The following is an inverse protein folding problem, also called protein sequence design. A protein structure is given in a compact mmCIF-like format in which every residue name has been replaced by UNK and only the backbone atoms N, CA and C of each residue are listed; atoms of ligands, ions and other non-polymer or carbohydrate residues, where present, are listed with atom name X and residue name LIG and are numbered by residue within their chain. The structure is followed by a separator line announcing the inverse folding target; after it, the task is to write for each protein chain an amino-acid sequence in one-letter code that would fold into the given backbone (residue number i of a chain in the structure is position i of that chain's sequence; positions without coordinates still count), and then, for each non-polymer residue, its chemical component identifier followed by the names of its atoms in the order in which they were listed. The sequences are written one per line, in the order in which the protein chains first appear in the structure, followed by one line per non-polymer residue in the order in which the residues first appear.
data_IF_211086443586
#
_entry.id   IF_211086443586
#
_cell.length_a   1.000
_cell.length_b   1.000
_cell.length_c   1.000
_cell.angle_alpha   90.00
_cell.angle_beta   90.00
_cell.angle_gamma   90.00
#
_symmetry.space_group_name_H-M   'P 1'
#
loop_
_entity.id
_entity.type
_entity.pdbx_description
1 polymer ?
#
# COMPACT_ATOMS: atom_id res chain seq x y z
N UNK A 1 -4.13 -4.01 -23.68
CA UNK A 1 -2.36 -4.55 -24.40
C UNK A 1 -1.85 -3.85 -23.10
N UNK A 2 -0.95 -4.74 -22.08
CA UNK A 2 -0.10 -4.03 -21.13
C UNK A 2 1.83 -4.16 -22.04
N UNK A 3 2.90 -3.41 -21.52
CA UNK A 3 3.53 -2.98 -21.44
C UNK A 3 4.33 -3.08 -20.16
N UNK A 4 5.36 -4.10 -20.63
CA UNK A 4 6.01 -4.10 -19.11
C UNK A 4 7.39 -2.86 -19.63
N UNK A 5 7.38 -2.17 -18.35
CA UNK A 5 8.88 -0.86 -18.60
C UNK A 5 9.65 -1.54 -17.61
N UNK A 6 10.02 -2.06 -17.00
CA UNK A 6 11.01 -2.91 -15.98
C UNK A 6 10.69 -3.15 -14.67
N UNK A 7 11.72 -4.12 -13.74
CA UNK A 7 11.84 -3.86 -12.58
C UNK A 7 12.60 -2.95 -11.86
N UNK A 8 11.91 -2.21 -11.28
CA UNK A 8 12.99 -0.91 -9.64
C UNK A 8 12.75 -1.54 -8.66
N UNK A 9 13.99 -1.82 -8.16
CA UNK A 9 14.31 -2.28 -6.63
C UNK A 9 15.57 -2.07 -6.24
N UNK A 10 16.00 -2.76 -5.43
CA UNK A 10 17.33 -3.03 -5.04
C UNK A 10 19.09 -3.42 -6.17
N UNK A 11 19.39 -3.24 -6.47
CA UNK A 11 20.82 -3.30 -7.87
C UNK A 11 21.27 -4.45 -7.20
N UNK A 12 20.97 -5.00 -5.76
CA UNK A 12 22.11 -6.19 -5.80
C UNK A 12 21.48 -6.96 -5.34
N UNK A 13 20.44 -7.67 -6.08
CA UNK A 13 19.18 -8.75 -6.01
C UNK A 13 18.53 -9.30 -4.82
N UNK A 14 18.47 -8.01 -4.03
CA UNK A 14 17.67 -8.38 -2.88
C UNK A 14 15.78 -8.41 -3.14
N UNK A 15 15.23 -8.97 -2.55
CA UNK A 15 13.93 -9.55 -2.66
C UNK A 15 13.01 -8.32 -3.26
N UNK A 16 12.95 -7.25 -3.22
CA UNK A 16 12.48 -6.14 -3.28
C UNK A 16 12.32 -5.33 -4.45
N UNK A 17 11.73 -5.66 -5.89
CA UNK A 17 11.74 -5.13 -7.12
C UNK A 17 9.91 -4.56 -7.38
N UNK A 18 9.73 -3.81 -7.59
CA UNK A 18 8.82 -3.38 -7.94
C UNK A 18 8.43 -3.30 -9.54
N UNK A 19 7.73 -4.69 -10.09
CA UNK A 19 7.80 -4.22 -11.67
C UNK A 19 6.63 -3.27 -12.31
N UNK A 20 7.26 -2.05 -12.90
CA UNK A 20 6.30 -1.21 -13.91
C UNK A 20 5.28 -1.82 -15.19
N UNK A 21 4.31 -1.29 -14.88
CA UNK A 21 3.59 -2.09 -16.27
C UNK A 21 2.24 -0.76 -16.53
N UNK A 22 2.82 -0.17 -17.61
CA UNK A 22 1.38 0.28 -18.72
C UNK A 22 0.29 -0.05 -18.67
N UNK A 23 -0.86 0.25 -18.36
CA UNK A 23 -2.10 -0.71 -18.95
C UNK A 23 -2.67 0.46 -19.82
N UNK A 24 -3.23 0.06 -20.99
CA UNK A 24 -4.09 1.38 -21.91
C UNK A 24 -5.76 0.91 -20.97
N UNK A 25 -6.06 1.58 -20.68
CA UNK A 25 -7.70 1.64 -20.06
C UNK A 25 -8.45 2.88 -20.76
N UNK A 26 -9.04 2.56 -21.65
CA UNK A 26 -10.05 3.62 -23.16
C UNK A 26 -9.05 4.23 -23.17
N UNK A 27 -9.48 5.40 -23.28
CA UNK A 27 -8.63 6.45 -23.97
C UNK A 27 -7.29 6.55 -22.68
N UNK A 28 -6.87 6.24 -22.12
CA UNK A 28 -6.07 6.64 -21.20
C UNK A 28 -4.75 5.53 -20.70
N UNK A 29 -3.32 6.35 -21.05
CA UNK A 29 -2.18 4.96 -20.18
C UNK A 29 -2.67 5.46 -18.49
N UNK A 30 -2.69 4.20 -17.99
CA UNK A 30 -2.37 3.84 -16.39
C UNK A 30 -1.45 3.20 -16.11
N UNK A 31 -0.33 3.32 -15.24
CA UNK A 31 1.13 3.00 -15.02
C UNK A 31 0.81 2.22 -13.17
N UNK A 32 0.92 0.61 -13.48
CA UNK A 32 0.29 -0.20 -12.17
C UNK A 32 1.74 -0.59 -12.03
N UNK A 33 2.22 -0.31 -10.46
CA UNK A 33 3.23 -1.16 -9.96
C UNK A 33 3.06 -1.83 -8.90
N UNK A 34 3.07 -3.52 -8.80
CA UNK A 34 2.82 -4.08 -7.82
C UNK A 34 3.72 -3.82 -6.88
N UNK A 35 3.72 -4.22 -5.07
CA UNK A 35 4.88 -3.77 -4.50
C UNK A 35 4.66 -4.98 -3.05
N UNK A 36 6.03 -5.33 -2.71
CA UNK A 36 6.44 -6.30 -1.56
C UNK A 36 7.17 -5.68 -0.98
N UNK A 37 7.05 -5.31 0.35
CA UNK A 37 8.38 -4.99 1.04
C UNK A 37 8.58 -6.07 1.89
N UNK A 38 9.74 -6.73 2.32
CA UNK A 38 9.94 -7.80 3.17
C UNK A 38 9.73 -7.32 4.58
N UNK A 39 8.96 -8.88 5.59
CA UNK A 39 8.39 -8.82 6.20
C UNK A 39 9.44 -8.88 7.47
N UNK A 40 9.05 -8.14 8.68
CA UNK A 40 9.79 -8.32 9.93
C UNK A 40 8.89 -8.74 11.38
N UNK A 41 8.99 -9.42 11.80
CA UNK A 41 8.48 -10.23 13.42
C UNK A 41 7.89 -8.98 14.12
N UNK A 42 9.12 -7.93 13.80
CA UNK A 42 9.15 -6.76 14.73
C UNK A 42 7.87 -5.60 13.98
N UNK A 43 7.02 -5.41 13.59
CA UNK A 43 6.24 -5.21 13.13
C UNK A 43 4.80 -5.41 13.92
N UNK A 44 4.82 -6.80 13.91
CA UNK A 44 3.47 -7.39 14.61
C UNK A 44 3.23 -6.14 16.23
N UNK A 45 4.29 -6.19 16.82
CA UNK A 45 3.75 -5.63 18.24
C UNK A 45 4.99 -4.67 18.43
N UNK A 46 4.70 -3.01 18.27
CA UNK A 46 5.18 -1.89 19.19
C UNK A 46 5.58 -1.89 20.48
N UNK A 47 6.47 -2.53 21.04
CA UNK A 47 6.81 -2.35 22.89
C UNK A 47 6.15 -1.09 23.68
N UNK A 48 5.73 -1.05 24.27
CA UNK A 48 4.77 0.09 24.80
C UNK A 48 6.17 0.79 25.36
N UNK A 49 7.38 0.72 26.13
CA UNK A 49 8.58 0.90 26.24
C UNK A 49 9.53 2.12 25.55
N UNK A 50 9.30 1.50 23.76
CA UNK A 50 10.15 2.15 22.69
C UNK A 50 9.45 3.68 22.77
N UNK A 51 10.51 4.54 22.52
CA UNK A 51 10.02 6.42 22.00
C UNK A 51 10.06 5.93 20.51
N UNK A 52 9.08 7.01 19.34
CA UNK A 52 8.87 7.24 18.33
C UNK A 52 10.64 6.74 17.83
N UNK A 53 11.40 7.55 18.06
CA UNK A 53 13.11 7.93 17.48
C UNK A 53 13.40 6.08 17.35
N UNK A 54 13.53 5.21 18.31
CA UNK A 54 13.96 3.84 18.61
C UNK A 54 12.56 2.84 17.37
N UNK A 55 11.75 3.10 17.17
CA UNK A 55 10.01 2.88 15.93
C UNK A 55 10.84 3.23 14.74
N UNK A 56 11.08 4.43 14.86
CA UNK A 56 11.82 4.56 13.40
C UNK A 56 13.47 3.77 12.92
N UNK A 57 14.25 3.81 13.81
CA UNK A 57 15.22 2.69 13.98
C UNK A 57 15.16 1.31 13.66
N UNK A 58 13.88 1.47 14.38
CA UNK A 58 13.40 -0.32 13.65
C UNK A 58 13.42 -0.63 12.38
N UNK A 59 12.54 0.41 11.64
CA UNK A 59 12.26 0.45 10.25
C UNK A 59 13.12 0.53 9.80
N UNK A 60 14.20 1.11 10.18
CA UNK A 60 15.25 1.22 9.28
C UNK A 60 16.53 0.19 9.55
N UNK A 61 16.51 -0.87 10.44
CA UNK A 61 17.51 -2.37 10.84
C UNK A 61 17.08 -2.79 9.86
N UNK A 62 18.28 -3.40 9.64
CA UNK A 62 18.94 -4.53 8.50
C UNK A 62 18.00 -5.86 9.22
N UNK A 63 17.62 -6.34 7.94
CA UNK A 63 16.61 -7.25 8.18
C UNK A 63 17.52 -8.67 8.16
N UNK A 64 16.87 -9.78 8.92
CA UNK A 64 17.41 -10.96 8.71
C UNK A 64 17.43 -11.31 6.90
N UNK A 65 18.22 -11.99 6.87
CA UNK A 65 19.06 -12.56 5.45
C UNK A 65 19.64 -11.48 4.89
N UNK A 66 20.17 -10.59 5.07
CA UNK A 66 20.91 -9.43 4.58
C UNK A 66 20.16 -8.14 3.93
N UNK A 67 18.23 -8.17 3.94
CA UNK A 67 17.58 -7.75 3.46
C UNK A 67 17.80 -6.04 3.28
N UNK A 68 17.63 -5.43 2.64
CA UNK A 68 17.60 -3.97 2.70
C UNK A 68 16.79 -3.54 3.37
N UNK A 69 16.71 -2.84 4.52
CA UNK A 69 15.79 -1.89 5.09
C UNK A 69 14.60 -1.21 4.19
N UNK A 70 13.52 -1.13 4.67
CA UNK A 70 11.99 -0.53 3.98
C UNK A 70 12.50 0.63 4.05
N UNK A 71 12.59 1.36 4.52
CA UNK A 71 12.96 2.55 3.86
C UNK A 71 14.17 2.75 3.07
N UNK A 72 14.93 2.31 2.77
CA UNK A 72 16.10 2.07 2.09
C UNK A 72 15.62 1.36 1.02
N UNK A 73 14.60 0.21 0.02
CA UNK A 73 14.28 -0.44 -0.07
C UNK A 73 13.20 0.73 -0.97
N UNK A 74 12.51 1.25 -0.21
CA UNK A 74 11.65 2.19 -0.74
C UNK A 74 12.17 3.53 -1.76
N UNK A 75 13.33 4.03 -0.98
CA UNK A 75 13.88 5.05 -1.47
C UNK A 75 14.41 4.51 -3.22
N UNK A 76 15.24 3.67 -2.93
CA UNK A 76 15.70 2.80 -4.11
C UNK A 76 14.25 2.46 -5.26
N UNK A 77 13.11 2.04 -4.73
CA UNK A 77 11.65 1.86 -6.08
C UNK A 77 11.82 3.31 -6.78
N UNK A 78 11.45 4.27 -5.47
CA UNK A 78 11.50 5.20 -5.98
C UNK A 78 12.26 6.56 -6.88
N UNK A 79 13.67 6.27 -6.80
CA UNK A 79 14.59 6.88 -7.12
C UNK A 79 14.63 6.30 -8.93
N UNK A 80 14.59 4.81 -8.85
CA UNK A 80 14.37 4.25 -10.15
C UNK A 80 12.78 4.28 -10.42
N UNK A 81 11.62 4.92 -10.24
CA UNK A 81 10.56 5.74 -10.68
C UNK A 81 10.71 7.14 -11.06
N UNK A 82 11.87 7.77 -10.60
CA UNK A 82 11.46 9.26 -10.89
C UNK A 82 11.26 9.55 -12.09
N UNK A 83 11.83 8.61 -13.04
CA UNK A 83 11.10 9.52 -14.90
C UNK A 83 9.87 9.30 -15.14
N UNK A 84 9.04 8.07 -13.99
CA UNK A 84 7.70 8.37 -14.16
C UNK A 84 6.84 8.93 -13.47
N UNK A 85 7.44 9.26 -12.51
CA UNK A 85 6.65 9.87 -11.24
C UNK A 85 6.45 11.82 -12.01
N UNK A 86 7.52 12.01 -12.41
CA UNK A 86 7.83 13.31 -13.52
C UNK A 86 6.32 13.41 -14.58
N UNK A 87 6.36 12.29 -14.91
CA UNK A 87 5.19 12.35 -15.91
C UNK A 87 3.92 11.71 -15.46
N UNK A 88 3.53 11.80 -14.16
CA UNK A 88 2.49 10.89 -13.51
C UNK A 88 1.34 12.24 -13.57
N UNK A 89 1.30 13.14 -13.96
CA UNK A 89 -0.08 14.05 -14.46
C UNK A 89 -0.49 13.68 -16.05
N UNK A 90 0.43 12.81 -17.15
CA UNK A 90 -0.11 12.40 -17.84
C UNK A 90 -0.38 11.07 -18.12
N UNK A 91 0.70 10.12 -17.54
CA UNK A 91 0.19 8.84 -16.63
C UNK A 91 0.35 8.62 -15.71
N UNK A 92 -1.24 8.48 -15.54
CA UNK A 92 -0.94 8.06 -13.23
C UNK A 92 -0.68 7.19 -13.14
N UNK A 93 -0.23 7.15 -12.02
CA UNK A 93 0.40 5.72 -11.23
C UNK A 93 -0.10 4.86 -10.25
N UNK A 94 -0.69 4.14 -10.10
CA UNK A 94 -0.98 2.90 -8.88
C UNK A 94 0.64 2.29 -8.51
N UNK A 95 0.28 2.75 -7.57
CA UNK A 95 1.48 1.68 -6.50
C UNK A 95 0.58 0.82 -5.27
N UNK A 96 0.26 -0.34 -5.45
CA UNK A 96 -0.43 -1.06 -4.26
C UNK A 96 0.59 -2.17 -4.08
N UNK A 97 0.32 -3.22 -2.96
CA UNK A 97 0.62 -4.24 -2.07
C UNK A 97 0.92 -4.10 -1.00
N UNK A 98 1.54 -5.22 -0.01
CA UNK A 98 2.57 -5.30 1.34
C UNK A 98 3.22 -4.44 1.00
N UNK A 99 3.71 -3.07 2.10
CA UNK A 99 4.41 -2.27 2.43
C UNK A 99 5.08 -2.78 3.64
N UNK A 100 4.71 -3.73 4.50
CA UNK A 100 5.01 -4.13 5.97
C UNK A 100 5.26 -3.12 6.82
N UNK A 101 5.02 -1.73 6.57
CA UNK A 101 5.26 -0.81 7.41
C UNK A 101 3.92 0.12 7.32
N UNK A 102 4.12 0.88 8.61
CA UNK A 102 3.02 1.37 9.26
C UNK A 102 2.86 2.65 8.63
N UNK A 103 1.62 3.06 8.43
CA UNK A 103 1.67 4.63 7.77
C UNK A 103 1.57 5.83 9.11
N UNK A 104 2.42 7.09 8.38
CA UNK A 104 2.60 7.82 9.44
C UNK A 104 0.81 8.75 9.30
N UNK A 105 0.22 8.83 8.51
CA UNK A 105 -1.21 9.38 8.75
C UNK A 105 -2.11 8.40 9.50
N UNK A 106 -1.71 7.12 10.19
CA UNK A 106 -2.01 6.64 11.04
C UNK A 106 -1.85 6.71 12.33
N UNK A 107 -0.40 6.74 12.82
CA UNK A 107 0.17 7.20 14.02
C UNK A 107 0.09 8.84 14.40
N UNK A 108 -1.12 9.06 14.69
CA UNK A 108 -1.52 10.71 15.38
C UNK A 108 -1.72 10.38 16.38
N UNK A 109 -1.78 11.84 17.00
CA UNK A 109 -2.74 12.23 18.49
C UNK A 109 -3.87 11.51 18.72
N UNK A 110 -4.80 11.73 17.27
CA UNK A 110 -5.85 10.82 17.72
C UNK A 110 -5.94 9.74 17.55
N UNK A 111 -5.19 8.76 17.27
CA UNK A 111 -4.87 7.35 17.32
C UNK A 111 -3.83 6.88 18.49
N UNK A 112 -3.55 7.86 19.27
CA UNK A 112 -2.92 7.97 20.59
C UNK A 112 -3.50 6.03 21.39
N UNK A 113 -4.69 5.97 21.70
CA UNK A 113 -5.19 5.04 22.31
C UNK A 113 -5.04 3.81 21.43
N UNK A 114 -4.86 3.93 20.04
CA UNK A 114 -4.99 2.59 19.60
C UNK A 114 -4.07 1.02 19.97
N UNK A 115 -4.42 0.30 19.65
CA UNK A 115 -3.56 -0.99 20.72
C UNK A 115 -2.21 -1.04 19.70
N UNK A 116 -1.17 -0.95 20.23
CA UNK A 116 0.55 -0.56 20.21
C UNK A 116 0.89 0.23 19.88
N UNK A 117 0.06 2.03 19.63
CA UNK A 117 0.62 3.03 19.86
C UNK A 117 0.74 3.33 20.84
N UNK A 118 0.26 3.04 21.83
CA UNK A 118 0.40 3.63 23.67
C UNK A 118 0.83 5.37 23.28
N UNK A 119 0.03 6.16 23.03
CA UNK A 119 0.23 7.52 22.94
C UNK A 119 0.92 8.24 21.79
N UNK A 120 1.66 7.15 21.39
CA UNK A 120 2.82 7.64 20.28
C UNK A 120 2.10 8.33 18.78
N UNK A 121 2.91 9.41 18.39
CA UNK A 121 2.87 9.73 17.34
C UNK A 121 4.29 9.56 16.44
N UNK A 122 4.10 8.67 14.97
CA UNK A 122 5.28 8.13 14.35
C UNK A 122 5.14 8.54 12.79
N UNK A 123 6.06 9.75 12.53
CA UNK A 123 6.66 9.53 11.01
C UNK A 123 7.04 8.52 10.41
N UNK A 124 5.98 7.32 10.33
CA UNK A 124 7.21 6.24 9.52
C UNK A 124 7.33 6.41 8.26
N UNK A 125 8.48 6.30 8.18
CA UNK A 125 9.76 7.07 6.66
C UNK A 125 9.15 6.12 5.50
N UNK A 126 8.83 4.75 5.69
CA UNK A 126 8.09 4.47 4.49
C UNK A 126 6.77 5.42 3.38
N UNK A 127 5.84 5.58 4.33
CA UNK A 127 4.85 6.53 3.84
C UNK A 127 5.18 7.24 3.84
N UNK A 128 5.96 8.01 4.63
CA UNK A 128 6.30 9.67 4.72
C UNK A 128 7.40 9.63 3.10
N UNK A 129 8.14 8.68 2.77
CA UNK A 129 8.70 8.75 1.57
C UNK A 129 7.75 8.90 0.17
N UNK A 130 6.57 8.15 0.59
CA UNK A 130 5.76 8.13 -0.52
C UNK A 130 4.80 9.29 -0.30
N UNK A 131 4.31 9.97 0.54
CA UNK A 131 3.72 11.36 0.38
C UNK A 131 4.72 12.57 -0.02
N UNK A 132 6.16 12.43 0.08
CA UNK A 132 6.82 13.29 -0.70
C UNK A 132 7.28 13.12 -1.82
N UNK A 133 7.67 11.54 -2.23
CA UNK A 133 7.20 11.81 -3.85
C UNK A 133 5.96 11.54 -4.44
N UNK A 134 5.07 12.31 -4.10
CA UNK A 134 4.02 12.55 -4.51
C UNK A 134 2.63 11.54 -4.58
N UNK A 135 2.61 10.55 -3.93
CA UNK A 135 1.89 9.56 -3.77
C UNK A 135 0.92 9.79 -2.42
N UNK A 136 -0.53 9.62 -2.94
CA UNK A 136 -1.25 10.02 -2.40
C UNK A 136 -2.30 8.63 -1.52
N UNK A 137 -2.14 8.18 -0.35
CA UNK A 137 -2.88 6.94 0.12
C UNK A 137 -4.01 7.29 0.08
N UNK A 138 -5.09 6.28 -0.78
CA UNK A 138 -5.96 6.15 -1.22
C UNK A 138 -7.07 5.83 -0.61
N UNK A 139 -6.41 4.88 0.29
CA UNK A 139 -7.88 4.65 2.00
C UNK A 139 -7.83 6.42 2.71
N UNK A 140 -7.01 7.09 2.57
CA UNK A 140 -6.55 8.07 3.89
C UNK A 140 -7.77 9.34 2.80
N UNK A 141 -7.51 9.02 1.49
CA UNK A 141 -8.19 10.35 0.90
C UNK A 141 -9.63 9.98 1.07
N UNK A 142 -10.15 9.06 0.75
CA UNK A 142 -11.46 8.97 1.31
C UNK A 142 -12.05 8.41 2.75
N UNK A 143 -11.40 8.12 3.54
CA UNK A 143 -11.11 8.04 5.06
C UNK A 143 -10.36 8.95 5.75
N UNK A 144 -10.35 10.20 5.77
CA UNK A 144 -8.87 11.35 6.43
C UNK A 144 -8.74 11.06 8.06
N UNK A 145 -9.89 10.67 8.47
CA UNK A 145 -10.11 10.86 9.90
C UNK A 145 -9.51 8.92 10.54
N UNK A 146 -8.52 8.78 10.95
CA UNK A 146 -8.07 7.35 11.10
C UNK A 146 -8.57 6.89 12.41
N UNK A 147 -9.07 8.09 13.43
CA UNK A 147 -9.91 7.16 14.36
C UNK A 147 -10.99 6.91 14.17
N UNK A 148 -11.80 7.37 13.42
CA UNK A 148 -13.27 6.73 12.63
C UNK A 148 -12.99 5.78 11.61
N UNK A 149 -11.83 5.29 11.24
CA UNK A 149 -11.53 4.32 10.05
C UNK A 149 -10.39 4.01 9.93
N UNK A 150 -10.28 2.69 11.08
CA UNK A 150 -8.82 2.05 10.80
C UNK A 150 -8.19 1.27 9.33
N UNK A 151 -8.97 0.49 8.59
CA UNK A 151 -8.79 0.25 7.63
C UNK A 151 -7.68 -1.37 7.34
N UNK A 152 -7.74 -2.07 8.41
CA UNK A 152 -6.91 -3.15 9.36
C UNK A 152 -7.09 -4.21 7.98
N UNK A 153 -5.36 -4.55 7.32
CA UNK A 153 -5.63 -5.74 6.94
C UNK A 153 -4.69 -6.67 7.27
N UNK A 154 -4.19 -6.89 8.08
CA UNK A 154 -2.97 -7.70 8.33
C UNK A 154 -3.22 -7.55 10.41
N UNK A 155 -3.21 -9.21 10.97
CA UNK A 155 -4.29 -10.30 10.39
C UNK A 155 -5.32 -9.97 9.52
N UNK A 156 -5.27 -10.76 9.12
CA UNK A 156 -6.95 -10.65 8.47
C UNK A 156 -8.13 -10.66 9.93
N UNK A 157 -8.75 -9.52 9.98
CA UNK A 157 -9.89 -9.40 10.97
C UNK A 157 -11.04 -10.96 10.60
N UNK A 158 -10.96 -11.81 12.12
CA UNK A 158 -11.91 -12.91 11.88
C UNK A 158 -10.66 -13.88 12.28
N UNK A 159 -9.69 -13.84 11.31
CA UNK A 159 -8.67 -15.29 11.17
C UNK A 159 -7.73 -15.80 12.63
N UNK A 160 -7.38 -14.05 12.84
CA UNK A 160 -6.33 -14.88 14.07
C UNK A 160 -7.01 -13.83 15.28
N UNK A 161 -8.02 -14.75 16.62
CA UNK A 161 -8.38 -14.50 18.06
C UNK A 161 -7.42 -14.26 18.60
N UNK A 162 -6.63 -13.79 18.37
CA UNK A 162 -5.05 -13.44 19.34
C UNK A 162 -5.69 -12.44 19.95
N UNK A 163 -5.96 -12.33 20.98
CA UNK A 163 -6.38 -10.94 21.79
C UNK A 163 -5.51 -9.90 22.11
N UNK A 164 -4.44 -10.53 22.00
CA UNK A 164 -2.86 -9.21 22.47
C UNK A 164 -2.58 -8.55 21.00
N UNK A 165 -2.96 -8.89 20.02
CA UNK A 165 -2.21 -8.55 18.51
C UNK A 165 -2.94 -7.53 18.20
N UNK A 166 -1.93 -6.26 18.11
CA UNK A 166 -2.84 -5.10 17.12
C UNK A 166 -3.24 -5.54 15.91
N UNK A 167 -4.09 -4.88 15.24
CA UNK A 167 -4.42 -5.16 14.02
C UNK A 167 -3.58 -4.16 13.48
N UNK A 168 -3.15 -4.41 12.05
CA UNK A 168 -2.06 -3.38 11.30
C UNK A 168 -2.59 -3.19 9.85
N UNK A 169 -2.42 -1.66 9.29
CA UNK A 169 -2.66 -1.33 7.88
C UNK A 169 -1.46 -1.55 7.39
N UNK A 170 -0.87 -2.79 6.49
CA UNK A 170 -0.10 -2.61 5.84
C UNK A 170 0.24 -2.96 4.29
N UNK A 171 -1.56 -3.20 3.94
CA UNK A 171 -1.34 -3.14 2.36
C UNK A 171 -2.06 -1.93 2.17
N UNK A 172 -1.79 -1.53 1.38
CA UNK A 172 -1.82 -0.15 0.75
C UNK A 172 -2.31 0.04 -0.84
N UNK A 173 -3.03 1.04 -1.32
CA UNK A 173 -2.95 1.41 -2.71
C UNK A 173 -2.81 3.09 -3.05
N UNK A 174 -1.33 3.37 -2.92
CA UNK A 174 -1.27 4.94 -3.30
C UNK A 174 -1.48 5.21 -5.02
N UNK A 175 -1.53 6.06 -5.08
CA UNK A 175 -2.12 6.95 -6.23
C UNK A 175 -1.53 8.18 -6.38
N UNK A 176 -0.58 8.57 -7.40
CA UNK A 176 -0.17 10.08 -8.53
C UNK A 176 -0.26 9.78 -9.41
N UNK A 177 -0.62 11.62 -9.13
CA UNK A 177 -1.14 12.05 -10.78
C UNK A 177 -2.26 12.34 -10.68
N UNK A 178 -3.33 13.66 -11.28
CA UNK A 178 -4.57 14.21 -10.96
C UNK A 178 -5.71 14.05 -11.34
N UNK A 179 -5.31 13.13 -12.31
CA UNK A 179 -6.48 12.27 -13.60
C UNK A 179 -7.13 11.28 -12.51
N UNK A 180 -6.58 10.72 -11.54
CA UNK A 180 -7.50 9.64 -10.65
C UNK A 180 -7.56 9.85 -9.19
N UNK A 181 -9.45 10.00 -9.46
CA UNK A 181 -9.88 10.43 -8.13
C UNK A 181 -10.72 9.35 -7.61
N UNK A 182 -10.51 8.93 -6.54
CA UNK A 182 -11.20 7.35 -5.62
C UNK A 182 -12.10 7.99 -5.45
N UNK A 183 -13.08 6.55 -5.63
CA UNK A 183 -15.07 6.97 -5.25
C UNK A 183 -15.09 5.93 -4.35
N UNK A 184 -14.63 4.76 -4.20
CA UNK A 184 -14.74 3.80 -3.15
C UNK A 184 -13.50 3.24 -2.82
N UNK A 185 -13.11 2.50 -1.67
CA UNK A 185 -12.46 1.76 -1.27
C UNK A 185 -12.89 0.55 -0.12
N UNK A 186 -12.33 -0.57 -0.78
CA UNK A 186 -13.12 -2.04 0.55
C UNK A 186 -12.10 -2.18 0.97
N UNK A 187 -11.81 -2.85 2.40
CA UNK A 187 -11.06 -3.77 2.99
C UNK A 187 -12.03 -5.29 2.98
N UNK A 188 -11.79 -6.18 2.02
CA UNK A 188 -12.21 -7.57 1.66
C UNK A 188 -11.39 -8.62 2.52
N UNK A 189 -11.86 -9.17 3.58
CA UNK A 189 -11.55 -9.90 4.84
C UNK A 189 -12.46 -10.91 4.28
N UNK A 190 -11.84 -12.62 5.43
CA UNK A 190 -12.65 -13.33 4.89
C UNK A 190 -12.07 -14.24 6.21
N UNK A 191 -12.30 -15.75 6.06
CA UNK A 191 -11.74 -16.66 6.99
C UNK A 191 -11.11 -17.86 6.32
N UNK A 192 -10.17 -18.21 6.66
CA UNK A 192 -9.49 -19.49 6.31
C UNK A 192 -10.49 -21.15 6.56
N UNK A 193 -11.15 -20.83 7.36
CA UNK A 193 -11.73 -22.52 7.98
C UNK A 193 -13.25 -22.18 7.21
N UNK A 194 -13.77 -21.40 6.56
CA UNK A 194 -15.05 -21.30 6.02
C UNK A 194 -15.58 -20.68 4.94
N UNK A 195 -16.15 -20.70 3.98
CA UNK A 195 -16.67 -20.60 2.50
C UNK A 195 -17.02 -18.82 3.04
N UNK A 196 -16.68 -18.17 1.40
CA UNK A 196 -17.18 -16.75 1.84
C UNK A 196 -17.52 -16.32 0.33
N UNK A 197 -18.59 -15.72 -0.04
CA UNK A 197 -19.03 -14.89 -1.22
C UNK A 197 -18.88 -13.63 -0.97
N UNK A 198 -17.86 -13.00 -2.59
CA UNK A 198 -17.55 -11.90 -2.86
C UNK A 198 -18.24 -11.39 -3.92
N UNK A 199 -19.07 -10.35 -4.14
CA UNK A 199 -19.72 -9.83 -5.79
C UNK A 199 -20.23 -11.26 -6.41
N UNK A 200 -20.86 -12.27 -5.70
CA UNK A 200 -21.27 -13.39 -6.10
C UNK A 200 -20.76 -14.09 -6.78
N UNK A 201 -19.21 -14.33 -6.40
CA UNK A 201 -18.19 -15.45 -6.77
C UNK A 201 -18.03 -16.34 -5.31
N UNK A 202 -18.22 -17.38 -5.17
CA UNK A 202 -17.75 -18.44 -3.77
C UNK A 202 -16.60 -19.07 -3.81
N UNK A 203 -15.79 -18.79 -2.65
CA UNK A 203 -14.95 -19.45 -2.46
C UNK A 203 -14.88 -20.32 -1.13
N UNK A 204 -14.28 -21.41 -1.67
CA UNK A 204 -14.11 -22.62 -0.03
C UNK A 204 -13.65 -21.94 1.40
N UNK A 205 -12.77 -20.79 0.93
CA UNK A 205 -11.73 -20.52 1.91
C UNK A 205 -10.89 -19.15 1.43
N UNK A 206 -10.66 -17.89 2.16
CA UNK A 206 -10.35 -16.80 1.77
C UNK A 206 -8.27 -17.45 1.82
N UNK A 207 -8.11 -16.91 0.72
CA UNK A 207 -6.86 -17.43 0.80
C UNK A 207 -5.25 -16.85 1.19
N UNK A 208 -5.28 -16.09 2.44
CA UNK A 208 -4.21 -15.36 2.55
C UNK A 208 -4.83 -14.95 4.28
N UNK A 209 -3.52 -14.50 5.10
CA UNK A 209 -3.47 -14.14 6.62
C UNK A 209 -3.74 -12.48 6.55
N UNK A 210 -3.51 -12.16 5.00
CA UNK A 210 -3.72 -10.41 4.74
C UNK A 210 -5.40 -10.37 4.20
N UNK A 211 -6.03 -8.94 4.69
CA UNK A 211 -7.40 -8.64 4.13
C UNK A 211 -6.31 -8.47 2.47
N UNK A 212 -7.47 -8.72 1.44
CA UNK A 212 -7.26 -7.58 0.50
C UNK A 212 -7.97 -6.43 0.22
N UNK A 213 -7.54 -5.55 -0.94
CA UNK A 213 -7.55 -4.34 -0.63
C UNK A 213 -8.31 -3.85 -2.12
N UNK A 214 -9.56 -2.88 -2.03
CA UNK A 214 -10.04 -3.01 -3.47
C UNK A 214 -10.23 -1.36 -3.52
N UNK A 215 -10.11 -0.64 -4.34
CA UNK A 215 -10.25 0.32 -4.72
C UNK A 215 -10.80 0.65 -6.42
N UNK A 216 -12.12 1.64 -6.48
CA UNK A 216 -12.20 2.24 -7.74
C UNK A 216 -12.01 3.56 -7.89
N UNK A 217 -12.19 4.01 -8.91
CA UNK A 217 -11.32 5.32 -9.41
C UNK A 217 -12.28 6.02 -10.65
N UNK A 218 -12.56 6.88 -10.68
CA UNK A 218 -13.55 8.02 -11.54
C UNK A 218 -11.94 8.71 -12.37
N UNK A 219 -11.45 8.40 -13.72
CA UNK A 219 -10.55 8.72 -14.22
C UNK A 219 -10.83 10.23 -15.04
N UNK A 220 -9.93 11.14 -15.00
CA UNK A 220 -10.62 12.58 -15.85
C UNK A 220 -10.01 12.02 -17.27
N UNK A 221 -10.39 12.15 -18.51
CA UNK A 221 -10.34 11.52 -19.81
C UNK A 221 -10.51 13.51 -20.37
N UNK A 222 -10.85 14.67 -19.69
CA UNK A 222 -10.87 15.53 -20.51
C UNK A 222 -9.65 16.14 -21.00
N UNK A 223 -9.28 16.02 -22.70
CA UNK A 223 -8.68 16.70 -23.31
C UNK A 223 -7.84 15.71 -24.65
N UNK A 224 -8.14 14.03 -24.13
CA UNK A 224 -8.31 12.75 -25.05
C UNK A 224 -9.39 12.22 -25.93
N UNK A 225 -9.93 12.57 -26.86
CA UNK A 225 -10.86 12.07 -28.13
C UNK A 225 -10.85 10.49 -27.55
N UNK A 226 -11.88 9.80 -27.36
CA UNK A 226 -11.92 8.30 -27.20
C UNK A 226 -11.40 7.95 -29.01
N UNK A 227 -10.57 7.57 -29.00
CA UNK A 227 -10.68 6.08 -30.13
C UNK A 227 -11.23 5.34 -30.36
N UNK A 228 -12.16 5.29 -30.73
CA UNK A 228 -13.86 4.05 -30.83
C UNK A 228 -12.40 2.65 -31.40
N UNK A 229 -12.25 2.11 -30.29
CA UNK A 229 -11.70 0.80 -30.93
C UNK A 229 -12.56 0.36 -31.88
N UNK A 230 -12.55 -0.27 -32.89
CA UNK A 230 -13.36 -0.46 -34.30
C UNK A 230 -12.71 -2.57 -33.80
N UNK A 231 -13.83 -2.98 -33.22
CA UNK A 231 -13.65 -4.47 -33.34
C UNK A 231 -13.74 -5.23 -34.62
N UNK A 232 -12.10 -5.34 -34.75
CA UNK A 232 -11.65 -6.22 -36.16
C UNK A 232 -12.11 -7.59 -35.19
#
# INVERSE_FOLDING_TARGET
PYREKGNYGDPQGGAFNTQVVDLDVGCMRLRACPVAIFWLPLCIRTPADKTPAELLSWESERQPYKAVPRPQAMAGILAGMAPFIAERDEVPILMAGDFNSHSHLDWTVATGDWCGHHGRTVAWQVSSQMAAAGFRDVFRMLYPDPSANYGATFPMPGVMVQHDKPFLRLDYIYAAGKRLKPVSFEVIAGDYHRPFTWHGYSFSAFPSDHAAVLAHFVVDTRGKRLQRFSKE
#
